data_IF_225197899390
#
_entry.id   IF_225197899390
#
_cell.length_a   1.000
_cell.length_b   1.000
_cell.length_c   1.000
_cell.angle_alpha   90.00
_cell.angle_beta   90.00
_cell.angle_gamma   90.00
#
_symmetry.space_group_name_H-M   'P 1'
#
loop_
_entity.id
_entity.type
_entity.pdbx_description
1 polymer ?
#
# COMPACT_ATOMS: atom_id res chain seq x y z
N UNK A 1 16.92 60.64 -8.54
CA UNK A 1 15.91 59.86 -9.23
C UNK A 1 16.78 58.18 -8.32
N UNK A 2 16.77 57.72 -7.53
CA UNK A 2 16.69 56.11 -6.55
C UNK A 2 15.44 55.21 -6.70
N UNK A 3 15.54 54.34 -7.46
CA UNK A 3 14.76 53.58 -7.75
C UNK A 3 15.31 52.01 -8.55
N UNK A 4 16.33 51.72 -7.35
CA UNK A 4 16.68 50.21 -7.37
C UNK A 4 15.72 49.64 -6.91
N UNK A 5 14.50 49.19 -7.69
CA UNK A 5 13.83 47.85 -7.24
C UNK A 5 14.66 46.76 -7.12
N UNK A 6 15.56 46.59 -6.57
CA UNK A 6 16.34 44.78 -5.78
C UNK A 6 15.57 44.40 -5.04
N UNK A 7 14.31 43.72 -5.71
CA UNK A 7 13.61 42.83 -4.98
C UNK A 7 14.25 42.25 -4.15
N UNK A 8 14.33 42.42 -2.93
CA UNK A 8 14.69 41.46 -1.56
C UNK A 8 13.81 40.14 -1.73
N UNK A 9 14.99 39.39 -2.72
CA UNK A 9 14.67 37.98 -3.07
C UNK A 9 15.35 37.60 -1.75
N UNK A 10 15.36 37.93 -0.65
CA UNK A 10 15.59 36.99 0.33
C UNK A 10 14.77 36.05 1.30
N UNK A 11 14.89 34.92 0.65
CA UNK A 11 14.10 33.62 1.02
C UNK A 11 14.63 33.86 2.69
N UNK A 12 13.31 33.92 3.62
CA UNK A 12 13.62 34.08 4.93
C UNK A 12 14.43 32.40 5.35
N UNK A 13 15.68 32.24 6.07
CA UNK A 13 16.50 31.14 6.42
C UNK A 13 15.46 29.81 7.22
N UNK A 14 14.18 29.75 7.34
CA UNK A 14 13.55 28.77 7.70
C UNK A 14 12.59 28.49 6.22
N UNK A 15 13.01 28.92 5.20
CA UNK A 15 12.39 28.54 3.44
C UNK A 15 13.16 27.99 2.59
N UNK A 16 14.53 27.08 3.39
CA UNK A 16 15.38 26.47 2.23
C UNK A 16 14.73 25.82 1.40
N UNK A 17 14.44 25.86 0.64
CA UNK A 17 13.99 24.84 -0.71
C UNK A 17 14.84 23.92 -0.78
N UNK A 18 16.02 24.06 -1.10
CA UNK A 18 17.11 23.39 -1.57
C UNK A 18 17.54 22.05 -1.04
N UNK A 19 17.03 22.02 0.17
CA UNK A 19 17.17 20.74 0.65
C UNK A 19 15.48 19.15 0.54
N UNK A 20 14.78 20.13 0.01
CA UNK A 20 13.52 19.63 -0.17
C UNK A 20 13.73 18.68 -1.55
N UNK A 21 12.96 17.34 -1.02
CA UNK A 21 12.85 16.20 -2.18
C UNK A 21 11.78 16.89 -2.95
N UNK A 22 12.19 16.84 -4.43
CA UNK A 22 10.98 16.92 -5.54
C UNK A 22 10.60 15.76 -5.24
N UNK A 23 9.30 15.51 -5.50
CA UNK A 23 8.34 14.79 -5.23
C UNK A 23 7.33 14.72 -6.66
N UNK A 24 7.10 13.85 -7.59
CA UNK A 24 6.40 13.89 -8.77
C UNK A 24 5.04 14.01 -8.28
N UNK A 25 4.20 14.73 -8.89
CA UNK A 25 2.56 15.28 -8.44
C UNK A 25 2.23 15.11 -10.16
N UNK A 26 0.76 14.72 -10.09
CA UNK A 26 -0.17 14.43 -11.92
C UNK A 26 -0.14 13.22 -11.86
N UNK A 27 -0.68 13.05 -12.97
CA UNK A 27 -1.14 12.01 -13.83
C UNK A 27 0.39 11.22 -14.31
N UNK A 28 0.41 9.95 -14.07
CA UNK A 28 1.13 8.86 -14.50
C UNK A 28 2.43 8.90 -12.99
N UNK A 29 2.08 9.15 -12.10
CA UNK A 29 2.67 9.33 -10.81
C UNK A 29 2.43 7.49 -10.54
N UNK A 30 3.64 6.71 -10.52
CA UNK A 30 3.42 5.44 -9.99
C UNK A 30 3.07 5.31 -8.56
N UNK A 31 1.80 4.63 -7.90
CA UNK A 31 1.10 4.54 -6.66
C UNK A 31 2.08 4.41 -6.08
N UNK A 32 1.99 4.42 -4.71
CA UNK A 32 2.35 3.64 -3.55
C UNK A 32 2.65 2.29 -3.70
N UNK A 33 3.32 1.71 -3.90
CA UNK A 33 2.78 -0.13 -3.93
C UNK A 33 2.95 -0.75 -2.35
N UNK A 34 1.52 -0.94 -2.13
CA UNK A 34 1.73 -1.87 -0.72
C UNK A 34 2.54 -2.64 -0.52
N UNK A 35 3.51 -2.60 0.42
CA UNK A 35 4.13 -3.23 0.95
C UNK A 35 4.05 -4.19 2.03
N UNK A 36 4.05 -5.71 2.00
CA UNK A 36 3.41 -6.73 2.90
C UNK A 36 5.07 -7.35 3.09
N UNK A 37 5.15 -7.16 4.26
CA UNK A 37 6.51 -8.11 4.78
C UNK A 37 5.92 -9.57 5.18
N UNK A 38 6.96 -10.33 4.70
CA UNK A 38 6.85 -12.00 4.63
C UNK A 38 7.80 -12.66 5.60
N UNK A 39 7.45 -13.47 6.14
CA UNK A 39 8.48 -14.03 7.07
C UNK A 39 9.48 -14.58 6.61
N UNK A 40 10.81 -14.70 7.57
CA UNK A 40 12.39 -15.20 6.99
C UNK A 40 11.99 -16.61 6.08
N UNK A 41 11.38 -17.37 6.09
CA UNK A 41 10.62 -18.83 6.30
C UNK A 41 10.26 -18.80 4.51
N UNK A 42 9.27 -17.78 4.66
CA UNK A 42 8.61 -17.92 3.86
C UNK A 42 8.90 -17.08 2.67
N UNK A 43 10.12 -15.91 2.71
CA UNK A 43 10.89 -15.36 1.64
C UNK A 43 11.81 -16.14 1.19
N UNK A 44 12.56 -17.06 2.14
CA UNK A 44 13.51 -18.06 1.95
C UNK A 44 12.92 -19.01 0.10
N UNK A 45 11.75 -19.65 0.79
CA UNK A 45 11.17 -20.36 -0.24
C UNK A 45 10.21 -19.72 -1.61
N UNK A 46 9.87 -18.66 -1.16
CA UNK A 46 9.30 -17.99 -2.35
C UNK A 46 10.38 -16.45 -2.56
N UNK A 47 10.89 -17.06 -3.82
CA UNK A 47 12.39 -15.45 -4.59
C UNK A 47 12.14 -14.82 -4.75
N UNK A 48 10.23 -14.37 -5.38
CA UNK A 48 9.77 -13.12 -6.16
C UNK A 48 8.01 -13.06 -5.49
N UNK A 49 7.86 -12.20 -6.08
CA UNK A 49 6.38 -11.42 -5.38
C UNK A 49 5.52 -12.34 -6.81
N UNK A 50 6.06 -12.43 -7.67
CA UNK A 50 4.83 -13.78 -8.72
C UNK A 50 4.91 -15.01 -8.01
N UNK A 51 5.71 -15.46 -7.40
CA UNK A 51 5.91 -16.98 -6.91
C UNK A 51 4.78 -17.09 -5.98
N UNK A 52 5.14 -16.02 -4.95
CA UNK A 52 4.28 -16.11 -4.06
C UNK A 52 3.01 -16.07 -4.35
N UNK A 53 2.41 -15.11 -5.61
CA UNK A 53 1.01 -14.93 -5.81
C UNK A 53 0.21 -16.30 -7.08
N UNK A 54 1.01 -16.73 -7.13
CA UNK A 54 1.03 -17.88 -8.27
C UNK A 54 0.56 -18.92 -6.67
N UNK A 55 1.64 -19.11 -6.04
CA UNK A 55 0.86 -19.98 -4.84
C UNK A 55 -0.21 -19.73 -4.22
N UNK A 56 -0.99 -18.63 -3.62
CA UNK A 56 -2.12 -17.93 -3.12
C UNK A 56 -3.18 -18.13 -3.89
N UNK A 57 -2.63 -17.78 -5.44
CA UNK A 57 -3.28 -18.11 -6.22
C UNK A 57 -4.26 -19.63 -6.36
N UNK A 58 -2.98 -20.62 -6.37
CA UNK A 58 -3.44 -22.01 -6.36
C UNK A 58 -4.55 -22.42 -5.15
N UNK A 59 -4.21 -21.91 -3.91
CA UNK A 59 -4.46 -21.94 -2.85
C UNK A 59 -5.99 -21.59 -3.09
N UNK A 60 -6.31 -20.46 -3.25
CA UNK A 60 -7.96 -19.79 -3.19
C UNK A 60 -8.70 -20.98 -5.01
N UNK A 61 -8.04 -21.31 -5.61
CA UNK A 61 -8.66 -22.58 -6.36
C UNK A 61 -8.58 -23.97 -5.40
N UNK A 62 -8.14 -24.40 -4.94
CA UNK A 62 -8.03 -25.34 -3.82
C UNK A 62 -9.06 -24.81 -3.27
N UNK A 63 -9.43 -24.02 -2.59
CA UNK A 63 -10.31 -23.75 -1.22
C UNK A 63 -11.76 -23.37 -2.39
N UNK A 64 -11.71 -22.42 -3.89
CA UNK A 64 -13.09 -22.85 -4.19
C UNK A 64 -13.58 -24.12 -4.59
N UNK A 65 -12.62 -25.12 -5.07
CA UNK A 65 -13.12 -26.53 -5.56
C UNK A 65 -13.40 -27.27 -4.27
N UNK A 66 -13.02 -26.64 -3.20
CA UNK A 66 -13.54 -27.31 -1.77
C UNK A 66 -14.99 -27.32 -1.70
N UNK A 67 -16.00 -27.60 -1.61
CA UNK A 67 -17.36 -26.74 -1.01
C UNK A 67 -17.11 -27.00 0.57
N UNK A 68 -16.55 -25.82 1.20
CA UNK A 68 -16.06 -25.66 2.57
C UNK A 68 -17.50 -25.53 2.67
N UNK A 69 -17.96 -26.63 3.26
CA UNK A 69 -19.47 -26.39 4.13
C UNK A 69 -20.44 -25.04 4.15
N UNK A 70 -21.01 -24.95 3.48
CA UNK A 70 -21.91 -23.35 3.45
C UNK A 70 -22.85 -23.80 4.40
N UNK A 71 -22.43 -24.03 5.70
CA UNK A 71 -23.31 -24.40 6.94
C UNK A 71 -23.15 -24.47 8.50
N UNK A 72 -23.11 -22.82 8.59
CA UNK A 72 -24.15 -22.47 9.78
C UNK A 72 -24.07 -21.07 9.24
N UNK A 73 -25.36 -20.88 8.87
CA UNK A 73 -26.27 -19.87 9.26
C UNK A 73 -26.90 -20.11 10.18
N UNK A 74 -27.01 -19.17 10.86
CA UNK A 74 -28.30 -18.69 11.96
C UNK A 74 -28.59 -20.28 12.42
N UNK A 75 -29.05 -19.82 13.98
CA UNK A 75 -30.07 -20.16 15.02
C UNK A 75 -29.66 -20.91 16.36
N UNK A 76 -29.02 -19.83 17.01
CA UNK A 76 -29.18 -19.81 18.22
C UNK A 76 -30.44 -18.61 19.25
N UNK A 77 -32.00 -19.44 19.27
CA UNK A 77 -32.67 -18.92 20.52
C UNK A 77 -33.15 -17.51 20.14
N UNK A 78 -34.11 -18.02 19.43
CA UNK A 78 -35.94 -17.02 19.67
C UNK A 78 -36.57 -18.69 20.04
N UNK A 79 -36.46 -18.49 21.36
CA UNK A 79 -37.32 -19.34 22.21
C UNK A 79 -37.37 -19.18 23.42
N UNK A 80 -38.13 -18.29 24.30
CA UNK A 80 -38.10 -18.64 25.60
C UNK A 80 -39.31 -17.83 25.88
N UNK A 81 -40.25 -17.95 25.79
CA UNK A 81 -41.45 -18.21 26.80
C UNK A 81 -41.90 -17.02 27.78
#
# INVERSE_FOLDING_TARGET
MSQTSETDDDLRPEYDFTQLAVVARGQGRKRATLTVQLEPDVAAMFPDAGAVNEGLRLLMRLLQQTPAQRGIQSETTSKEA
#
